data_IF_925875922190
#
_entry.id   IF_925875922190
#
_cell.length_a   1.000
_cell.length_b   1.000
_cell.length_c   1.000
_cell.angle_alpha   90.00
_cell.angle_beta   90.00
_cell.angle_gamma   90.00
#
_symmetry.space_group_name_H-M   'P 1'
#
loop_
_entity.id
_entity.type
_entity.pdbx_description
1 polymer ?
#
# COMPACT_ATOMS: atom_id res chain seq x y z
N UNK A 1 5.09 -11.05 -8.47
CA UNK A 1 5.44 -10.50 -10.18
C UNK A 1 5.71 -11.56 -10.93
N UNK A 2 6.58 -12.20 -10.53
CA UNK A 2 7.36 -13.58 -11.52
C UNK A 2 6.34 -14.85 -11.61
N UNK A 3 5.85 -14.78 -10.28
CA UNK A 3 5.48 -16.34 -10.07
C UNK A 3 3.51 -15.95 -10.02
N UNK A 4 3.09 -15.17 -10.64
CA UNK A 4 2.05 -15.05 -10.72
C UNK A 4 1.37 -13.99 -12.15
N UNK A 5 0.47 -14.99 -13.06
CA UNK A 5 -0.04 -14.26 -14.31
C UNK A 5 -1.23 -13.14 -13.87
N UNK A 6 -0.64 -11.96 -14.54
CA UNK A 6 -1.63 -10.71 -14.41
C UNK A 6 -1.29 -10.17 -13.22
N UNK A 7 0.09 -10.69 -12.65
CA UNK A 7 0.67 -9.54 -10.90
C UNK A 7 0.35 -8.51 -11.46
N UNK A 8 -0.93 -7.69 -10.71
CA UNK A 8 -0.33 -6.06 -10.67
C UNK A 8 0.83 -4.99 -9.75
N UNK A 9 1.75 -4.28 -10.48
CA UNK A 9 2.05 -3.94 -9.74
C UNK A 9 1.85 -3.51 -8.33
N UNK A 10 0.89 -2.44 -8.19
CA UNK A 10 0.61 -1.97 -7.10
C UNK A 10 -0.16 -3.13 -6.46
N UNK A 11 -1.12 -3.88 -5.85
CA UNK A 11 -2.02 -4.56 -5.28
C UNK A 11 -0.97 -5.57 -5.07
N UNK A 12 -0.43 -6.15 -6.06
CA UNK A 12 0.03 -7.80 -6.07
C UNK A 12 1.54 -7.55 -5.85
N UNK A 13 2.66 -6.52 -6.02
CA UNK A 13 3.51 -6.44 -5.70
C UNK A 13 3.82 -5.93 -4.29
N UNK A 14 3.32 -4.57 -4.16
CA UNK A 14 3.48 -3.67 -2.83
C UNK A 14 2.58 -4.11 -1.71
N UNK A 15 1.35 -3.87 -1.90
CA UNK A 15 0.68 -4.29 -0.82
C UNK A 15 0.34 -5.60 -0.26
N UNK A 16 0.52 -6.98 -1.30
CA UNK A 16 0.46 -7.82 -0.97
C UNK A 16 2.04 -8.32 -1.03
N UNK A 17 2.87 -7.76 -1.56
CA UNK A 17 4.72 -8.17 -1.12
C UNK A 17 4.99 -7.75 0.23
N UNK A 18 4.32 -6.60 0.98
CA UNK A 18 4.91 -5.90 2.28
C UNK A 18 3.92 -6.78 3.30
N UNK A 19 2.57 -7.01 2.75
CA UNK A 19 2.21 -7.58 4.29
C UNK A 19 2.30 -9.10 3.97
N UNK A 20 3.02 -10.42 2.83
CA UNK A 20 3.27 -11.35 3.22
C UNK A 20 4.94 -11.17 3.63
N UNK A 21 5.23 -10.28 3.65
CA UNK A 21 6.30 -10.00 4.48
C UNK A 21 6.19 -9.60 5.69
N UNK A 22 5.54 -8.98 6.54
CA UNK A 22 5.76 -8.46 7.53
C UNK A 22 4.58 -9.51 8.47
N UNK A 23 2.89 -10.19 7.89
CA UNK A 23 1.81 -10.61 8.04
C UNK A 23 1.91 -11.89 7.48
N UNK A 24 2.87 -12.84 6.84
CA UNK A 24 2.91 -13.97 6.17
C UNK A 24 1.72 -14.93 7.11
N UNK A 25 1.37 -14.94 7.98
CA UNK A 25 0.49 -15.65 8.56
C UNK A 25 -0.79 -15.09 8.55
N UNK A 26 -1.11 -13.64 8.29
CA UNK A 26 -2.27 -12.78 8.14
C UNK A 26 -3.13 -13.37 9.35
N UNK A 27 -2.32 -13.16 10.61
CA UNK A 27 -2.97 -13.20 12.19
C UNK A 27 -3.43 -11.61 12.61
N UNK A 28 -2.66 -10.87 11.95
CA UNK A 28 -3.06 -9.31 12.23
C UNK A 28 -4.24 -8.71 11.40
N UNK A 29 -5.09 -7.81 12.10
CA UNK A 29 -5.94 -7.14 10.81
C UNK A 29 -5.47 -6.47 10.41
N UNK A 30 -6.23 -5.95 8.90
CA UNK A 30 -4.98 -5.16 7.93
C UNK A 30 -5.00 -3.84 8.42
N UNK A 31 -6.44 -3.14 8.83
CA UNK A 31 -6.02 -1.64 9.24
C UNK A 31 -4.76 -1.58 10.22
N UNK A 32 -4.91 -2.99 11.24
CA UNK A 32 -3.35 -2.53 12.20
C UNK A 32 -1.83 -2.79 11.34
N UNK A 33 -2.14 -3.60 10.32
CA UNK A 33 -0.84 -3.31 9.35
C UNK A 33 -0.83 -1.98 8.41
N UNK A 34 -1.81 -1.40 8.11
CA UNK A 34 -1.65 0.15 7.55
C UNK A 34 -0.69 0.93 8.55
N UNK A 35 -1.61 0.94 9.74
CA UNK A 35 -0.90 2.00 10.71
C UNK A 35 0.53 1.55 10.97
N UNK A 36 0.79 0.05 11.32
CA UNK A 36 2.13 -0.41 11.28
C UNK A 36 3.00 0.63 10.41
N UNK A 37 2.52 0.20 9.27
CA UNK A 37 3.59 0.80 7.66
C UNK A 37 3.47 2.29 7.28
N UNK A 38 2.34 2.89 8.29
CA UNK A 38 1.63 4.22 7.87
C UNK A 38 2.80 4.76 7.62
N UNK A 39 3.63 5.94 6.41
CA UNK A 39 4.56 6.79 6.14
C UNK A 39 3.76 8.04 7.01
N UNK A 40 4.55 8.56 8.20
CA UNK A 40 3.37 9.72 8.75
C UNK A 40 5.08 10.81 9.01
N UNK A 41 4.41 11.83 8.66
CA UNK A 41 5.54 13.07 8.96
C UNK A 41 4.50 14.42 8.73
N UNK A 42 4.57 15.00 10.05
CA UNK A 42 3.66 16.44 9.69
C UNK A 42 3.87 17.54 8.69
N UNK A 43 5.26 17.33 8.11
CA UNK A 43 5.46 18.94 7.85
C UNK A 43 5.24 18.45 6.06
N UNK A 44 4.45 17.39 5.85
CA UNK A 44 4.04 16.85 4.49
C UNK A 44 2.75 16.98 4.05
N UNK A 45 2.03 17.63 2.91
CA UNK A 45 0.80 17.74 3.01
C UNK A 45 0.75 16.94 2.17
N UNK A 46 0.33 15.16 2.05
CA UNK A 46 0.02 14.48 1.39
C UNK A 46 -0.83 14.04 0.05
N UNK A 47 -0.83 13.83 -1.05
CA UNK A 47 -1.89 13.48 -2.39
C UNK A 47 -2.86 14.65 -2.62
N UNK A 48 -2.08 16.47 -2.70
CA UNK A 48 -3.06 17.55 -3.00
C UNK A 48 -3.44 17.43 -4.41
N UNK A 49 -3.50 16.65 -4.96
CA UNK A 49 -4.41 16.25 -6.27
C UNK A 49 -5.56 15.82 -6.27
N UNK A 50 -6.13 15.37 -5.16
CA UNK A 50 -7.20 14.89 -4.37
C UNK A 50 -7.88 16.28 -4.49
N UNK A 51 -7.09 17.26 -4.02
CA UNK A 51 -8.27 18.67 -3.41
C UNK A 51 -8.18 19.65 -5.03
N UNK A 52 -8.02 19.06 -6.09
CA UNK A 52 -8.04 19.63 -7.69
C UNK A 52 -8.18 18.21 -8.28
N UNK A 53 -7.65 18.01 -9.17
CA UNK A 53 -7.75 16.44 -10.31
C UNK A 53 -6.97 15.60 -10.19
N UNK A 54 -6.94 14.68 -10.26
CA UNK A 54 -5.94 13.38 -10.78
C UNK A 54 -5.32 13.88 -12.41
N UNK A 55 -3.99 13.85 -12.13
CA UNK A 55 -3.27 14.28 -13.68
C UNK A 55 -3.23 13.14 -14.55
N UNK A 56 -3.99 11.69 -14.57
CA UNK A 56 -3.68 10.80 -15.22
C UNK A 56 -4.90 10.04 -15.06
N UNK A 57 -6.11 9.53 -13.84
CA UNK A 57 -7.69 8.96 -14.19
C UNK A 57 -8.14 10.17 -15.64
#
# INVERSE_FOLDING_TARGET
MHSKPYGEPYNDWLSKGLRHYFDGSHIQDYDAFCDFIEFKHENIIMNTSSLTASSWR
#
